data_IF_929416532253
#
_entry.id   IF_929416532253
#
_cell.length_a   1.000
_cell.length_b   1.000
_cell.length_c   1.000
_cell.angle_alpha   90.00
_cell.angle_beta   90.00
_cell.angle_gamma   90.00
#
_symmetry.space_group_name_H-M   'P 1'
#
loop_
_entity.id
_entity.type
_entity.pdbx_description
1 polymer ?
#
# COMPACT_ATOMS: atom_id res chain seq x y z
N UNK A 1 -2.92 28.42 -1.01
CA UNK A 1 -3.62 28.35 -2.81
C UNK A 1 -3.09 26.88 -3.43
N UNK A 2 -2.07 26.34 -3.34
CA UNK A 2 -1.69 25.04 -4.48
C UNK A 2 -1.96 23.68 -3.50
N UNK A 3 -1.49 23.90 -2.46
CA UNK A 3 -2.11 22.62 -1.72
C UNK A 3 -3.80 22.05 -1.51
N UNK A 4 -4.04 23.40 -1.06
CA UNK A 4 -5.82 22.93 -1.86
C UNK A 4 -6.35 22.33 -3.09
N UNK A 5 -5.71 23.41 -3.91
CA UNK A 5 -6.17 23.07 -5.31
C UNK A 5 -5.29 21.56 -5.74
N UNK A 6 -4.44 20.90 -5.34
CA UNK A 6 -3.95 20.07 -5.48
C UNK A 6 -4.84 18.73 -4.38
N UNK A 7 -5.10 18.99 -2.91
CA UNK A 7 -6.06 18.36 -2.62
C UNK A 7 -8.15 18.13 -3.42
N UNK A 8 -8.07 19.38 -3.82
CA UNK A 8 -9.38 19.26 -4.37
C UNK A 8 -9.63 18.14 -5.71
N UNK A 9 -8.08 18.39 -6.76
CA UNK A 9 -8.07 17.25 -7.55
C UNK A 9 -7.93 15.66 -7.17
N UNK A 10 -7.35 15.51 -5.70
CA UNK A 10 -7.30 14.60 -5.14
C UNK A 10 -8.85 13.32 -4.68
N UNK A 11 -9.82 14.48 -4.50
CA UNK A 11 -11.09 14.52 -4.39
C UNK A 11 -11.58 13.59 -5.53
N UNK A 12 -11.73 14.75 -6.47
CA UNK A 12 -11.94 14.87 -7.97
C UNK A 12 -12.03 13.23 -8.42
N UNK A 13 -10.53 12.88 -8.43
CA UNK A 13 -9.76 11.39 -8.56
C UNK A 13 -10.42 10.21 -7.69
N UNK A 14 -10.62 10.71 -6.42
CA UNK A 14 -11.36 9.84 -5.16
C UNK A 14 -12.16 9.13 -6.09
N UNK A 15 -13.26 10.31 -6.40
CA UNK A 15 -14.71 10.09 -6.80
C UNK A 15 -14.88 9.12 -8.18
N UNK A 16 -13.98 9.60 -9.19
CA UNK A 16 -13.95 8.81 -10.28
C UNK A 16 -13.48 7.53 -10.04
N UNK A 17 -12.57 7.40 -9.21
CA UNK A 17 -12.28 5.80 -9.32
C UNK A 17 -13.31 5.01 -7.82
N UNK A 18 -14.46 5.99 -7.76
CA UNK A 18 -15.25 5.47 -6.98
C UNK A 18 -14.91 5.10 -5.21
N UNK A 19 -14.17 5.69 -5.00
CA UNK A 19 -13.65 6.06 -3.45
C UNK A 19 -14.30 7.05 -3.15
N UNK A 20 -16.02 6.77 -2.92
CA UNK A 20 -16.76 7.91 -2.08
C UNK A 20 -16.99 8.36 -0.32
N UNK A 21 -16.05 7.12 -0.24
CA UNK A 21 -16.61 7.44 1.69
C UNK A 21 -14.48 8.10 1.76
N UNK A 22 -14.46 9.11 0.62
CA UNK A 22 -13.10 9.73 1.28
C UNK A 22 -13.16 10.73 1.17
N UNK A 23 -12.72 11.70 1.90
CA UNK A 23 -11.89 13.04 1.37
C UNK A 23 -10.51 13.39 2.27
N UNK A 24 -9.89 14.14 1.21
CA UNK A 24 -8.58 14.50 1.09
C UNK A 24 -8.38 16.13 1.48
N UNK A 25 -7.80 16.81 2.55
CA UNK A 25 -7.62 18.04 2.44
C UNK A 25 -6.10 18.37 2.61
N UNK A 26 -4.86 17.34 2.25
CA UNK A 26 -4.02 17.89 2.04
C UNK A 26 -3.21 16.65 1.37
N UNK A 27 -2.40 16.89 0.61
CA UNK A 27 -1.32 15.74 0.01
C UNK A 27 -0.49 14.97 0.52
N UNK A 28 -0.25 15.05 2.04
CA UNK A 28 1.15 14.54 2.66
C UNK A 28 0.25 13.99 4.01
N UNK A 29 -0.88 13.73 4.17
CA UNK A 29 -1.28 13.09 5.28
C UNK A 29 -1.48 13.40 6.40
N UNK A 30 -1.39 14.36 6.75
CA UNK A 30 -1.11 15.17 8.00
C UNK A 30 -2.29 15.61 8.43
N UNK A 31 -3.19 14.99 9.92
CA UNK A 31 -3.98 15.01 10.45
C UNK A 31 -4.84 16.68 10.34
N UNK A 32 -6.19 16.06 9.58
CA UNK A 32 -7.38 17.43 9.83
C UNK A 32 -8.50 16.22 10.18
N UNK A 33 -9.30 17.62 10.84
CA UNK A 33 -10.37 16.78 11.13
C UNK A 33 -11.60 16.56 9.80
N UNK A 34 -11.44 17.28 8.90
CA UNK A 34 -12.18 17.00 7.05
C UNK A 34 -11.32 15.53 6.58
N UNK A 35 -9.96 15.31 6.92
CA UNK A 35 -9.09 14.10 5.92
C UNK A 35 -9.59 12.75 6.31
N UNK A 36 -10.34 12.41 5.87
CA UNK A 36 -11.10 10.70 5.94
C UNK A 36 -10.61 9.80 4.79
N UNK A 37 -11.30 8.35 5.20
CA UNK A 37 -10.97 7.60 4.50
C UNK A 37 -11.58 5.79 4.92
N UNK A 38 -11.77 5.11 4.35
CA UNK A 38 -12.06 3.92 4.51
C UNK A 38 -11.24 2.72 4.20
N UNK A 39 -11.11 1.56 4.46
CA UNK A 39 -9.96 0.36 3.98
C UNK A 39 -10.76 -0.11 2.37
N UNK A 40 -11.96 0.20 2.00
CA UNK A 40 -12.65 0.08 0.86
C UNK A 40 -11.78 0.90 -0.17
N UNK A 41 -12.73 2.02 0.06
CA UNK A 41 -11.87 3.28 -0.52
C UNK A 41 -10.11 2.98 -1.03
N UNK A 42 -9.29 2.73 0.34
CA UNK A 42 -8.33 2.67 0.12
C UNK A 42 -7.50 1.53 -1.15
N UNK A 43 -8.04 0.63 -0.96
CA UNK A 43 -8.08 -0.64 -1.29
C UNK A 43 -8.47 -0.15 -3.16
N UNK A 44 -9.31 1.22 -3.43
CA UNK A 44 -9.53 1.35 -4.26
C UNK A 44 -8.37 2.60 -5.11
N UNK A 45 -7.58 2.84 -4.51
CA UNK A 45 -6.77 3.79 -4.43
C UNK A 45 -5.62 3.24 -4.99
N UNK A 46 -5.31 2.15 -3.41
CA UNK A 46 -4.06 1.17 -4.20
C UNK A 46 -4.51 0.46 -5.87
N UNK A 47 -5.02 0.27 -5.88
CA UNK A 47 -5.80 -0.75 -7.49
C UNK A 47 -5.47 0.76 -8.33
N UNK A 48 -6.11 1.32 -8.66
CA UNK A 48 -5.60 2.70 -9.23
C UNK A 48 -4.13 2.76 -9.10
N UNK A 49 -3.62 2.83 -8.30
CA UNK A 49 -1.85 3.18 -8.10
C UNK A 49 -1.30 2.24 -8.86
N UNK A 50 -1.91 1.11 -8.78
CA UNK A 50 -1.30 -0.09 -9.43
C UNK A 50 -1.17 -0.22 -10.79
N UNK A 51 -1.87 0.88 -11.61
CA UNK A 51 -1.98 0.98 -12.86
C UNK A 51 -1.04 1.20 -13.64
N UNK A 52 -0.08 2.43 -12.66
CA UNK A 52 0.99 2.98 -13.19
C UNK A 52 2.37 2.22 -12.81
N UNK A 53 3.12 2.05 -13.94
CA UNK A 53 4.56 0.89 -13.85
C UNK A 53 5.42 1.85 -12.77
N UNK A 54 5.78 3.20 -13.34
CA UNK A 54 6.11 4.29 -12.43
C UNK A 54 6.35 3.87 -10.74
N UNK A 55 4.97 3.61 -10.64
CA UNK A 55 4.60 3.82 -8.93
C UNK A 55 4.81 2.30 -8.48
N UNK A 56 4.46 1.30 -9.38
CA UNK A 56 4.54 -0.12 -8.99
C UNK A 56 6.53 -0.22 -8.66
N UNK A 57 7.30 0.34 -9.91
CA UNK A 57 8.47 0.08 -9.48
C UNK A 57 8.83 1.00 -8.35
N UNK A 58 8.16 2.00 -8.11
CA UNK A 58 8.56 2.47 -6.98
C UNK A 58 8.39 1.98 -5.46
N UNK A 59 6.94 1.09 -5.55
CA UNK A 59 6.53 0.58 -4.19
C UNK A 59 7.99 -0.24 -3.92
N UNK A 60 8.15 -1.00 -4.98
CA UNK A 60 9.11 -2.41 -4.28
C UNK A 60 10.59 -2.30 -3.81
N UNK A 61 10.88 -0.67 -4.34
CA UNK A 61 11.90 -0.17 -3.79
C UNK A 61 12.41 -0.05 -2.31
N UNK A 62 13.21 -0.87 -1.91
CA UNK A 62 13.58 -0.90 -0.85
C UNK A 62 14.68 0.15 0.31
N UNK A 63 15.37 0.81 -0.87
CA UNK A 63 16.47 1.74 -1.09
C UNK A 63 16.48 2.68 -2.00
N UNK A 64 16.95 3.89 -2.08
CA UNK A 64 16.82 4.64 -3.48
C UNK A 64 17.60 5.76 -2.64
N UNK A 65 19.12 5.94 -3.32
CA UNK A 65 20.00 6.97 -3.67
C UNK A 65 19.78 8.39 -4.36
N UNK A 66 19.76 9.49 -4.00
CA UNK A 66 19.57 10.56 -4.92
C UNK A 66 20.66 11.35 -4.46
N UNK A 67 21.47 12.04 -5.74
CA UNK A 67 22.42 13.33 -5.60
C UNK A 67 21.67 14.17 -6.07
N UNK A 68 21.52 15.13 -4.63
CA UNK A 68 20.78 16.70 -4.81
C UNK A 68 21.75 17.03 -5.25
N UNK A 69 21.05 18.60 -5.60
CA UNK A 69 21.84 19.96 -6.37
C UNK A 69 22.66 19.98 -5.62
N UNK A 70 23.10 20.24 -4.03
CA UNK A 70 24.01 20.84 -3.93
C UNK A 70 25.32 20.20 -3.92
N UNK A 71 25.30 18.68 -4.25
CA UNK A 71 26.27 17.68 -4.71
C UNK A 71 26.11 16.62 -3.55
N UNK A 72 25.30 17.05 -2.52
CA UNK A 72 24.96 16.51 -1.38
C UNK A 72 24.19 14.63 -1.77
N UNK A 73 24.74 13.32 -1.00
CA UNK A 73 24.29 12.13 -1.34
C UNK A 73 23.33 11.99 -0.30
N UNK A 74 22.02 12.10 -0.65
CA UNK A 74 20.99 11.35 0.06
C UNK A 74 20.41 9.99 0.04
N UNK A 75 20.03 9.03 1.35
CA UNK A 75 19.23 8.04 0.82
C UNK A 75 17.90 7.42 1.86
N UNK A 76 17.34 7.14 1.41
CA UNK A 76 16.13 7.25 1.57
C UNK A 76 15.66 5.15 1.70
N UNK A 77 15.05 4.74 3.26
CA UNK A 77 15.06 3.54 3.31
C UNK A 77 13.34 3.80 2.93
N UNK A 78 12.75 2.55 2.62
CA UNK A 78 11.77 2.11 2.27
C UNK A 78 11.24 1.49 3.98
N UNK A 79 10.06 2.32 4.32
CA UNK A 79 9.29 2.17 5.85
C UNK A 79 8.48 0.66 5.48
N UNK A 80 8.28 0.22 4.71
CA UNK A 80 8.00 -1.31 4.43
C UNK A 80 8.43 -2.37 4.87
N UNK A 81 7.96 -3.10 6.06
CA UNK A 81 8.89 -4.08 6.90
C UNK A 81 8.90 -5.18 5.95
N UNK A 82 7.49 -5.35 5.12
CA UNK A 82 7.43 -6.50 4.16
C UNK A 82 8.54 -7.14 3.75
N UNK A 83 9.31 -5.69 2.85
CA UNK A 83 10.06 -5.84 1.67
C UNK A 83 11.34 -5.92 1.86
N UNK A 84 11.73 -6.16 3.64
CA UNK A 84 13.01 -6.57 3.86
C UNK A 84 13.13 -7.80 4.60
N UNK A 85 14.58 -8.62 3.83
CA UNK A 85 14.46 -10.29 3.80
C UNK A 85 15.29 -10.37 5.23
N UNK A 86 16.05 -8.74 6.49
CA UNK A 86 16.39 -9.26 7.59
C UNK A 86 15.29 -8.93 8.35
N UNK A 87 13.62 -8.61 8.25
CA UNK A 87 13.09 -7.97 8.88
C UNK A 87 11.71 -9.46 9.49
N UNK A 88 11.79 -9.75 11.00
CA UNK A 88 10.28 -10.44 10.98
C UNK A 88 9.17 -10.99 9.88
N UNK A 89 9.22 -9.44 9.71
CA UNK A 89 7.79 -9.34 9.01
C UNK A 89 8.19 -9.50 7.55
N UNK A 90 9.30 -10.13 7.08
CA UNK A 90 9.16 -10.31 5.41
C UNK A 90 8.81 -11.14 5.23
N UNK A 91 7.73 -10.83 3.73
CA UNK A 91 6.40 -11.44 3.06
C UNK A 91 7.67 -12.06 1.64
N UNK A 92 7.52 -13.31 1.38
CA UNK A 92 8.22 -13.52 0.06
C UNK A 92 7.33 -13.15 -0.78
N UNK A 93 7.16 -12.37 -2.14
CA UNK A 93 6.62 -11.71 -2.86
C UNK A 93 6.21 -10.10 -2.95
N UNK A 94 6.58 -9.54 -1.41
CA UNK A 94 5.74 -8.46 -1.20
C UNK A 94 6.48 -7.80 -2.46
N UNK A 95 5.78 -6.67 -2.53
CA UNK A 95 5.80 -5.91 -3.97
C UNK A 95 5.51 -3.91 -3.69
N UNK A 96 5.02 -4.10 -2.36
CA UNK A 96 4.70 -2.72 -2.01
C UNK A 96 3.59 -2.87 -0.76
N UNK A 97 3.21 -1.64 -0.32
CA UNK A 97 3.24 0.16 -0.97
C UNK A 97 3.58 0.85 -0.07
N UNK A 98 2.27 1.20 0.84
CA UNK A 98 2.27 2.35 1.36
C UNK A 98 2.22 2.31 3.21
N UNK A 99 2.95 3.25 3.78
CA UNK A 99 2.78 3.08 5.43
C UNK A 99 2.34 4.41 5.68
N UNK A 100 1.61 4.08 6.92
CA UNK A 100 1.09 5.68 7.47
C UNK A 100 0.71 6.09 8.95
N UNK A 101 1.06 6.52 9.53
CA UNK A 101 1.02 6.96 11.37
C UNK A 101 0.65 8.54 11.21
N UNK A 102 -0.01 8.55 12.39
CA UNK A 102 -0.37 9.71 12.90
C UNK A 102 -1.17 9.17 14.14
N UNK A 103 -1.37 9.99 15.29
CA UNK A 103 -1.74 9.62 16.63
C UNK A 103 -3.18 9.28 16.30
N UNK A 104 -3.85 10.11 15.48
CA UNK A 104 -5.35 10.12 15.28
C UNK A 104 -5.54 8.78 14.47
N UNK A 105 -4.96 8.51 13.25
CA UNK A 105 -5.09 7.40 12.15
C UNK A 105 -4.76 6.02 12.59
N UNK A 106 -4.00 6.13 13.96
CA UNK A 106 -2.90 4.70 14.48
C UNK A 106 -2.37 4.70 13.45
N UNK A 107 -1.84 2.81 13.06
CA UNK A 107 -0.37 2.20 12.66
C UNK A 107 -1.49 1.61 11.48
N UNK A 108 -0.95 2.38 9.90
CA UNK A 108 -1.58 2.07 8.91
C UNK A 108 -0.64 1.51 7.84
N UNK A 109 -1.11 0.61 7.10
CA UNK A 109 -0.15 -0.38 5.69
C UNK A 109 -1.12 -0.68 4.36
N UNK A 110 -0.80 -0.07 3.46
CA UNK A 110 -1.74 -1.40 2.31
C UNK A 110 -0.35 -1.62 2.09
N UNK A 111 -0.29 -3.20 1.91
CA UNK A 111 0.77 -4.03 1.60
C UNK A 111 -0.26 -4.76 0.51
N UNK A 112 0.99 -4.94 -0.71
CA UNK A 112 1.02 -5.66 -1.75
C UNK A 112 1.48 -7.01 -1.94
N UNK A 113 1.56 -8.05 -2.57
CA UNK A 113 2.14 -9.02 -2.97
C UNK A 113 2.07 -10.12 -3.88
N UNK A 114 3.06 -10.66 -4.65
CA UNK A 114 2.51 -11.45 -6.19
C UNK A 114 3.40 -12.63 -6.25
N UNK A 115 2.51 -13.54 -5.86
CA UNK A 115 2.30 -15.05 -5.96
C UNK A 115 2.25 -15.71 -7.34
N UNK A 116 2.50 -16.72 -8.05
CA UNK A 116 2.40 -17.43 -8.64
C UNK A 116 1.51 -16.51 -10.03
N UNK A 117 1.51 -15.79 -10.19
CA UNK A 117 0.98 -14.48 -11.30
C UNK A 117 -0.60 -14.05 -10.71
N UNK A 118 -0.60 -14.03 -9.12
CA UNK A 118 -2.01 -13.34 -8.55
C UNK A 118 -1.42 -12.59 -7.55
N UNK A 119 -2.12 -11.25 -7.89
CA UNK A 119 -1.48 -10.51 -7.06
C UNK A 119 -2.69 -9.92 -5.62
N UNK A 120 -2.46 -9.50 -4.34
CA UNK A 120 -3.13 -9.48 -3.93
C UNK A 120 -2.85 -8.08 -2.94
N UNK A 121 -3.91 -7.22 -2.28
CA UNK A 121 -3.75 -6.12 -1.61
C UNK A 121 -4.23 -6.10 -0.36
N UNK A 122 -3.54 -6.02 0.93
CA UNK A 122 -4.03 -5.73 1.94
C UNK A 122 -4.02 -4.27 2.21
N UNK A 123 -5.15 -4.05 3.35
CA UNK A 123 -5.18 -2.72 3.66
C UNK A 123 -5.59 -2.38 5.24
N UNK A 124 -4.70 -2.31 5.99
CA UNK A 124 -4.69 -2.42 7.22
C UNK A 124 -4.89 -0.89 7.82
N UNK A 125 -5.59 -0.79 8.44
CA UNK A 125 -5.57 1.13 9.38
C UNK A 125 -6.49 1.03 10.64
N UNK A 126 -5.94 1.97 11.74
CA UNK A 126 -6.06 1.88 12.84
C UNK A 126 -5.36 0.97 13.70
N UNK A 127 -4.22 0.36 12.86
CA UNK A 127 -3.69 -0.51 14.22
C UNK A 127 -3.43 0.38 15.35
N UNK A 128 -3.11 -0.38 16.21
CA UNK A 128 -3.11 0.09 17.99
C UNK A 128 -0.95 0.46 18.12
N UNK A 129 -0.67 -0.95 17.14
CA UNK A 129 0.65 -0.88 17.71
C UNK A 129 1.46 -0.84 16.19
N UNK A 130 2.85 -0.28 16.45
CA UNK A 130 3.79 -0.52 15.06
C UNK A 130 4.01 -2.21 14.54
N UNK A 131 4.13 -3.19 15.48
CA UNK A 131 3.89 -4.30 14.98
C UNK A 131 2.96 -5.21 14.68
N UNK A 132 1.74 -4.51 15.52
CA UNK A 132 0.39 -5.39 15.02
C UNK A 132 0.24 -5.23 13.57
N UNK A 133 0.32 -4.13 13.03
CA UNK A 133 -0.12 -3.82 11.28
C UNK A 133 0.40 -4.49 10.56
N UNK A 134 2.09 -5.24 10.96
CA UNK A 134 2.83 -5.61 10.19
C UNK A 134 2.24 -7.35 10.45
N UNK A 135 2.11 -8.14 11.64
CA UNK A 135 1.17 -8.98 12.01
C UNK A 135 -0.14 -9.63 10.78
N UNK A 136 -1.04 -8.62 11.29
CA UNK A 136 -2.43 -8.03 10.71
C UNK A 136 -1.75 -8.45 8.61
N UNK A 137 -1.15 -7.78 8.66
CA UNK A 137 -0.76 -7.43 7.15
C UNK A 137 -0.05 -9.11 6.31
N UNK A 138 0.79 -9.71 7.14
CA UNK A 138 1.11 -10.69 7.07
C UNK A 138 0.18 -12.21 6.91
N UNK A 139 -0.49 -12.02 8.11
CA UNK A 139 -1.86 -12.81 7.93
C UNK A 139 -2.84 -12.89 7.23
N UNK A 140 -3.22 -11.48 6.76
CA UNK A 140 -4.05 -11.31 6.23
C UNK A 140 -3.75 -11.64 4.55
N UNK A 141 -2.58 -11.28 3.75
CA UNK A 141 -1.63 -11.81 2.84
C UNK A 141 -1.76 -13.60 2.48
N UNK A 142 -1.33 -13.81 3.77
CA UNK A 142 -1.10 -15.44 3.69
C UNK A 142 -2.52 -15.92 3.51
N UNK A 143 -3.52 -15.51 4.34
CA UNK A 143 -4.98 -16.41 4.51
C UNK A 143 -5.67 -16.13 2.97
N UNK A 144 -5.58 -14.82 2.27
CA UNK A 144 -5.77 -14.50 0.57
C UNK A 144 -5.16 -15.30 -0.05
N UNK A 145 -3.68 -15.87 -0.36
CA UNK A 145 -3.32 -16.87 -0.57
C UNK A 145 -3.86 -17.70 -0.94
N UNK A 146 -3.76 -18.85 0.25
CA UNK A 146 -4.05 -19.97 0.87
C UNK A 146 -6.12 -20.20 0.09
N UNK A 147 -6.36 -19.46 0.43
CA UNK A 147 -8.29 -19.08 -0.10
C UNK A 147 -8.19 -19.22 -1.59
N UNK A 148 -7.21 -17.73 -2.55
CA UNK A 148 -6.96 -18.59 -4.14
C UNK A 148 -6.85 -20.13 -3.82
N UNK A 149 -5.92 -20.24 -3.44
CA UNK A 149 -5.34 -21.53 -4.23
C UNK A 149 -6.13 -23.00 -3.92
N UNK A 150 -7.35 -22.14 -2.87
CA UNK A 150 -8.53 -23.40 -2.11
C UNK A 150 -9.60 -23.31 -3.65
N UNK A 151 -9.55 -21.92 -4.23
CA UNK A 151 -10.74 -21.83 -5.12
C UNK A 151 -10.44 -21.76 -6.43
N UNK A 152 -9.04 -22.04 -7.01
CA UNK A 152 -8.62 -21.92 -8.15
C UNK A 152 -8.95 -22.89 -8.56
N UNK A 153 -9.44 -22.93 -10.28
CA UNK A 153 -10.24 -23.97 -10.69
C UNK A 153 -8.72 -25.06 -11.39
N UNK A 154 -9.25 -26.39 -10.45
CA UNK A 154 -8.01 -27.53 -11.13
C UNK A 154 -8.50 -27.44 -12.58
N UNK A 155 -6.82 -27.21 -12.88
CA UNK A 155 -6.43 -27.03 -14.02
C UNK A 155 -6.28 -28.83 -14.24
N UNK A 156 -7.22 -29.42 -15.04
CA UNK A 156 -7.03 -30.85 -15.70
C UNK A 156 -6.27 -31.16 -16.09
N UNK A 157 -5.04 -31.72 -15.44
CA UNK A 157 -4.16 -32.74 -15.92
C UNK A 157 -4.57 -33.49 -17.25
N UNK A 158 -3.92 -32.90 -18.73
CA UNK A 158 -3.98 -33.44 -20.32
C UNK A 158 -3.97 -34.93 -19.52
N UNK A 159 -4.86 -36.12 -20.14
CA UNK A 159 -4.86 -37.21 -19.95
C UNK A 159 -3.53 -37.53 -21.20
N UNK A 160 -2.48 -38.17 -20.76
CA UNK A 160 -1.73 -38.81 -21.61
C UNK A 160 -1.82 -39.65 -22.81
#
# INVERSE_FOLDING_TARGET
EAVFAFAERMNEKAIEIGAVNSHFSNPDGYFSPDHYTTTSDMLKIAKEALKYDNLRETFKKRKVTYKITSGQTMTFNNSNRLLNPSNPYYFEGATGMKTGYTTESGHCVIASAKRNGVEIIAVIMGGTTSNGRWADAVALLEDAFALHELTAPTTAVPAA
#
